data_IF_999643187536
#
_entry.id   IF_999643187536
#
_cell.length_a   1.000
_cell.length_b   1.000
_cell.length_c   1.000
_cell.angle_alpha   90.00
_cell.angle_beta   90.00
_cell.angle_gamma   90.00
#
_symmetry.space_group_name_H-M   'P 1'
#
loop_
_entity.id
_entity.type
_entity.pdbx_description
1 polymer ?
#
# COMPACT_ATOMS: atom_id res chain seq x y z
N UNK A 1 -5.69 7.24 33.06
CA UNK A 1 -7.46 7.13 32.16
C UNK A 1 -8.46 7.13 32.16
N UNK A 2 -8.86 6.98 33.81
CA UNK A 2 -10.54 7.73 34.17
C UNK A 2 -10.32 9.14 33.99
N UNK A 3 -9.58 10.12 34.53
CA UNK A 3 -9.27 11.53 34.30
C UNK A 3 -9.13 11.94 33.16
N UNK A 4 -8.67 11.16 31.81
CA UNK A 4 -8.94 11.57 30.41
C UNK A 4 -10.02 11.36 30.27
N UNK A 5 -10.88 10.13 30.48
CA UNK A 5 -11.94 9.92 30.04
C UNK A 5 -13.05 11.22 29.95
N UNK A 6 -12.69 11.91 31.29
CA UNK A 6 -13.49 12.66 32.18
C UNK A 6 -13.22 13.94 31.56
N UNK A 7 -12.23 14.38 31.20
CA UNK A 7 -11.62 16.17 30.38
C UNK A 7 -11.88 16.16 29.26
N UNK A 8 -11.98 14.83 28.47
CA UNK A 8 -12.41 14.70 26.62
C UNK A 8 -10.58 14.97 25.63
N UNK A 9 -10.03 15.42 26.63
CA UNK A 9 -8.45 16.30 26.32
C UNK A 9 -7.84 15.23 25.31
N UNK A 10 -8.08 15.61 23.79
CA UNK A 10 -6.83 14.77 23.06
C UNK A 10 -5.73 14.24 23.04
N UNK A 11 -5.05 15.62 23.83
CA UNK A 11 -3.13 15.37 24.25
C UNK A 11 -3.31 14.22 25.07
N UNK A 12 -3.93 14.43 26.37
CA UNK A 12 -4.38 13.39 26.79
C UNK A 12 -4.46 12.17 26.57
N UNK A 13 -5.34 11.92 25.90
CA UNK A 13 -5.31 10.75 25.08
C UNK A 13 -4.39 9.94 24.65
N UNK A 14 -3.88 10.88 23.89
CA UNK A 14 -2.58 10.63 23.24
C UNK A 14 -1.03 10.11 24.13
N UNK A 15 -1.19 11.18 25.26
CA UNK A 15 0.01 10.82 25.85
C UNK A 15 -0.25 9.59 26.83
N UNK A 16 -1.81 8.98 27.50
CA UNK A 16 -2.08 7.97 28.03
C UNK A 16 -1.94 6.56 26.91
N UNK A 17 -2.33 6.97 25.31
CA UNK A 17 -1.72 5.72 24.86
C UNK A 17 -0.74 5.35 24.63
N UNK A 18 0.41 6.55 24.28
CA UNK A 18 1.69 6.08 24.14
C UNK A 18 2.76 5.32 25.44
N UNK A 19 1.72 5.81 26.82
CA UNK A 19 2.29 5.27 27.86
C UNK A 19 1.96 3.74 27.94
N UNK A 20 0.67 3.46 27.57
CA UNK A 20 0.28 2.13 27.75
C UNK A 20 1.12 1.10 26.32
N UNK A 21 1.61 2.27 24.99
CA UNK A 21 2.31 1.17 24.31
C UNK A 21 3.96 0.66 24.72
N UNK A 22 3.83 1.99 25.43
CA UNK A 22 5.95 1.70 26.15
C UNK A 22 5.55 0.76 27.46
N UNK A 23 4.48 -0.10 28.24
CA UNK A 23 3.65 -0.47 28.83
C UNK A 23 3.68 -2.20 28.78
N UNK A 24 3.30 -2.40 27.14
CA UNK A 24 3.05 -3.55 26.47
C UNK A 24 1.27 -3.52 26.10
N UNK A 25 0.70 -2.79 26.54
CA UNK A 25 -1.13 -2.69 26.43
C UNK A 25 -1.61 -2.14 24.96
N UNK A 26 -0.83 -2.40 24.33
CA UNK A 26 -0.74 -1.99 22.64
C UNK A 26 -2.68 -2.17 22.20
N UNK A 27 -3.69 -3.07 22.52
CA UNK A 27 -5.11 -3.11 22.12
C UNK A 27 -5.18 -1.89 23.16
N UNK A 28 -5.01 -1.30 24.24
CA UNK A 28 -5.80 -0.43 25.19
C UNK A 28 -4.96 0.91 24.56
N UNK A 29 -3.80 1.01 24.14
CA UNK A 29 -3.21 2.60 23.46
C UNK A 29 -4.33 2.54 22.55
N UNK A 30 -3.95 1.71 21.13
CA UNK A 30 -4.73 1.76 20.24
C UNK A 30 -6.20 2.58 20.21
N UNK A 31 -6.96 1.82 21.25
CA UNK A 31 -8.42 2.77 21.50
C UNK A 31 -8.11 4.03 21.85
N UNK A 32 -7.10 4.34 22.76
CA UNK A 32 -6.63 5.27 23.52
C UNK A 32 -6.15 7.06 22.54
N UNK A 33 -5.64 6.46 21.47
CA UNK A 33 -4.88 6.86 20.82
C UNK A 33 -6.19 7.15 19.06
N UNK A 34 -6.81 6.37 18.93
CA UNK A 34 -8.12 6.52 17.91
C UNK A 34 -9.09 7.63 18.81
N UNK A 35 -9.52 7.74 20.38
CA UNK A 35 -9.65 9.18 20.37
C UNK A 35 -8.93 10.09 20.93
N UNK A 36 -7.62 10.09 20.35
CA UNK A 36 -6.86 11.47 20.72
C UNK A 36 -6.87 11.90 19.34
N UNK A 37 -7.37 11.29 18.42
CA UNK A 37 -7.60 11.39 16.82
C UNK A 37 -6.10 11.15 16.65
N UNK A 38 -4.50 10.43 16.64
CA UNK A 38 -3.60 10.16 16.32
C UNK A 38 -3.83 8.93 15.22
N UNK A 39 -4.59 9.23 14.28
CA UNK A 39 -5.11 8.17 13.32
C UNK A 39 -3.75 7.43 12.61
N UNK A 40 -2.59 8.00 12.65
CA UNK A 40 -1.18 7.35 12.27
C UNK A 40 -0.94 6.28 13.07
N UNK A 41 -0.39 6.31 14.22
CA UNK A 41 0.00 5.40 15.31
C UNK A 41 -1.12 4.51 15.53
N UNK A 42 -2.39 5.04 16.17
CA UNK A 42 -3.34 4.06 15.78
C UNK A 42 -3.67 3.40 14.95
N UNK A 43 -3.46 3.31 13.52
CA UNK A 43 -3.05 2.61 12.46
C UNK A 43 -2.06 1.44 12.43
N UNK A 44 -0.86 1.74 12.70
CA UNK A 44 0.12 1.40 13.14
C UNK A 44 0.07 -0.01 14.37
N UNK A 45 -0.75 0.62 15.40
CA UNK A 45 -0.87 -0.55 15.78
C UNK A 45 -2.28 -1.67 15.71
N UNK A 46 -3.35 -1.09 14.91
CA UNK A 46 -3.76 -1.70 14.80
C UNK A 46 -3.64 -2.91 13.38
N UNK A 47 -2.93 -2.48 12.49
CA UNK A 47 -1.78 -2.99 11.72
C UNK A 47 -1.28 -4.39 12.35
N UNK A 48 -0.30 -4.12 13.44
CA UNK A 48 0.40 -5.37 14.76
C UNK A 48 -0.81 -5.79 15.21
N UNK A 49 -1.37 -5.15 15.55
CA UNK A 49 -2.68 -6.12 15.88
C UNK A 49 -3.84 -7.04 15.02
N UNK A 50 -3.53 -6.49 13.78
CA UNK A 50 -4.23 -7.56 12.20
C UNK A 50 -5.74 -7.34 12.86
N UNK A 51 -6.36 -5.86 13.27
CA UNK A 51 -7.56 -5.22 13.42
C UNK A 51 -7.50 -4.68 12.10
N UNK A 52 -7.96 -5.57 11.31
CA UNK A 52 -8.18 -4.72 9.80
C UNK A 52 -9.86 -4.22 9.34
N UNK A 53 -10.48 -4.39 10.39
CA UNK A 53 -11.89 -3.77 10.35
C UNK A 53 -11.85 -2.32 10.71
N UNK A 54 -10.85 -2.08 11.95
CA UNK A 54 -10.86 -0.91 12.77
C UNK A 54 -9.95 -0.20 11.24
N UNK A 55 -8.68 -0.41 11.10
CA UNK A 55 -8.06 -0.09 9.66
C UNK A 55 -8.99 0.46 8.88
N UNK A 56 -9.84 -0.53 7.93
CA UNK A 56 -10.47 0.12 7.22
C UNK A 56 -11.17 1.39 7.52
N UNK A 57 -11.59 1.39 8.87
CA UNK A 57 -12.37 2.51 8.88
C UNK A 57 -12.20 4.11 9.62
N UNK A 58 -10.35 3.90 9.95
CA UNK A 58 -9.56 5.47 10.27
C UNK A 58 -8.49 5.44 9.09
N UNK A 59 -8.27 4.54 8.14
CA UNK A 59 -7.99 4.57 7.13
C UNK A 59 -7.47 5.87 6.07
N UNK A 60 -8.74 6.76 5.52
CA UNK A 60 -9.13 7.47 5.06
C UNK A 60 -8.19 9.17 5.85
N UNK A 61 -8.28 9.07 7.48
CA UNK A 61 -7.64 9.78 8.07
C UNK A 61 -6.10 9.97 8.01
N UNK A 62 -5.61 8.80 7.61
CA UNK A 62 -4.12 8.41 8.00
C UNK A 62 -3.09 8.91 6.62
N UNK A 63 -2.43 9.87 7.09
CA UNK A 63 -1.63 10.24 6.26
C UNK A 63 -0.13 9.97 5.50
N UNK A 64 0.18 8.97 6.59
CA UNK A 64 0.96 8.65 6.90
C UNK A 64 1.31 7.05 4.88
N UNK A 65 1.97 7.77 4.37
CA UNK A 65 2.05 6.96 2.96
C UNK A 65 2.39 5.42 3.41
N UNK A 66 3.85 5.22 4.38
CA UNK A 66 4.21 4.06 4.67
C UNK A 66 3.00 3.13 5.62
N UNK A 67 1.95 3.52 5.87
CA UNK A 67 1.23 2.51 6.90
C UNK A 67 0.46 2.49 5.59
N UNK A 68 0.04 3.06 4.39
CA UNK A 68 -1.02 2.80 3.65
C UNK A 68 0.08 1.64 2.84
N UNK A 69 1.11 1.61 2.15
CA UNK A 69 2.21 0.57 1.81
C UNK A 69 2.02 -0.94 2.55
N UNK A 70 1.84 -0.30 4.01
CA UNK A 70 1.99 -1.83 5.06
C UNK A 70 0.22 -2.69 4.71
N UNK A 71 -0.31 -1.61 5.17
CA UNK A 71 -1.53 -2.02 4.59
C UNK A 71 -2.09 -2.85 3.48
N UNK A 72 -1.35 -2.28 2.36
CA UNK A 72 -1.66 -2.63 0.97
C UNK A 72 -1.04 -4.09 0.79
N UNK A 73 0.32 -4.20 1.39
CA UNK A 73 0.91 -6.15 1.44
C UNK A 73 0.28 -6.46 2.28
N UNK A 74 -0.23 -6.26 3.53
CA UNK A 74 -1.30 -7.15 4.25
C UNK A 74 -2.29 -7.72 3.43
N UNK A 75 -2.95 -6.39 2.49
CA UNK A 75 -4.49 -6.97 1.71
C UNK A 75 -4.10 -8.11 0.60
N UNK A 76 -2.77 -7.82 0.02
CA UNK A 76 -1.99 -8.29 -0.71
C UNK A 76 -2.01 -10.02 -0.76
N UNK A 77 -1.30 -9.83 0.43
CA UNK A 77 -1.44 -11.15 0.98
C UNK A 77 -2.23 -12.00 1.50
N UNK A 78 -3.43 -11.41 2.01
CA UNK A 78 -4.64 -12.16 1.94
C UNK A 78 -5.78 -12.29 0.69
N UNK A 79 -5.08 -12.02 -0.38
CA UNK A 79 -5.51 -11.72 -1.76
C UNK A 79 -6.99 -10.88 -2.09
N UNK A 80 -7.03 -9.86 -1.14
CA UNK A 80 -7.92 -8.62 -1.71
C UNK A 80 -7.39 -7.94 -2.49
N UNK A 81 -7.05 -8.05 -3.37
CA UNK A 81 -6.29 -7.35 -4.63
C UNK A 81 -6.74 -6.01 -4.83
N UNK A 82 -8.27 -6.19 -4.69
CA UNK A 82 -8.92 -4.54 -4.74
C UNK A 82 -8.13 -3.57 -3.95
N UNK A 83 -7.93 -4.05 -2.74
CA UNK A 83 -8.11 -2.95 -1.38
C UNK A 83 -6.56 -2.88 -1.81
N UNK A 84 -5.97 -3.43 -1.68
CA UNK A 84 -4.24 -3.46 -1.81
C UNK A 84 -4.03 -2.16 -3.09
N UNK A 85 -4.72 -2.67 -4.57
CA UNK A 85 -4.43 -1.84 -5.42
C UNK A 85 -4.93 -0.25 -5.00
N UNK A 86 -5.69 0.10 -4.08
CA UNK A 86 -6.11 1.54 -3.80
C UNK A 86 -5.13 2.06 -2.68
N UNK A 87 -4.58 1.34 -1.93
CA UNK A 87 -4.01 1.99 -0.92
C UNK A 87 -2.34 1.66 -1.67
N UNK A 88 -1.90 1.08 -2.58
CA UNK A 88 -0.67 1.26 -3.26
C UNK A 88 -0.69 1.98 -4.17
N UNK A 89 -1.50 2.69 -4.66
CA UNK A 89 -2.02 3.85 -5.31
C UNK A 89 -2.06 5.17 -4.03
N UNK A 90 -2.77 5.09 -3.17
CA UNK A 90 -2.43 5.74 -2.21
C UNK A 90 -0.85 6.27 -1.40
N UNK A 91 -0.56 4.84 -1.46
CA UNK A 91 1.48 5.11 -1.50
C UNK A 91 2.08 5.92 -2.18
N UNK A 92 1.29 6.08 -3.42
CA UNK A 92 2.94 5.88 -4.58
C UNK A 92 3.47 4.64 -4.94
N UNK A 93 3.25 3.61 -4.72
CA UNK A 93 4.04 2.59 -4.79
C UNK A 93 3.37 1.66 -6.32
N UNK A 94 3.36 2.62 -7.25
CA UNK A 94 2.36 2.27 -8.37
C UNK A 94 3.30 0.83 -9.22
N UNK A 95 4.51 0.51 -8.92
CA UNK A 95 5.10 -0.79 -10.03
C UNK A 95 4.55 -1.97 -8.99
N UNK A 96 4.35 -2.01 -7.76
CA UNK A 96 3.56 -3.16 -6.65
C UNK A 96 1.48 -3.16 -7.41
N UNK A 97 1.06 -2.21 -7.66
CA UNK A 97 -0.03 -2.19 -8.42
C UNK A 97 0.39 -3.11 -9.99
N UNK A 98 1.35 -2.64 -10.44
CA UNK A 98 1.22 -3.31 -12.43
C UNK A 98 1.45 -4.78 -11.64
N UNK A 99 2.55 -4.83 -10.88
CA UNK A 99 2.82 -6.47 -11.05
C UNK A 99 1.67 -6.99 -9.90
N UNK A 100 0.20 -6.70 -9.53
CA UNK A 100 -0.85 -7.44 -8.78
C UNK A 100 -2.20 -7.43 -10.61
N UNK A 101 -1.70 -6.12 -11.62
CA UNK A 101 -2.62 -6.61 -12.30
C UNK A 101 -1.95 -7.34 -13.19
N UNK A 102 -0.82 -7.59 -13.25
CA UNK A 102 0.11 -8.98 -14.26
C UNK A 102 -0.16 -10.17 -13.94
N UNK A 103 0.23 -10.10 -12.15
CA UNK A 103 0.57 -11.51 -11.68
C UNK A 103 -0.60 -12.28 -11.27
N UNK A 104 -1.77 -11.84 -10.77
CA UNK A 104 -3.10 -11.98 -10.24
C UNK A 104 -4.52 -11.83 -10.79
N UNK A 105 -4.04 -10.77 -11.51
CA UNK A 105 -5.47 -9.96 -12.45
C UNK A 105 -5.36 -10.82 -13.84
N UNK A 106 -4.30 -10.69 -14.45
CA UNK A 106 -3.99 -11.15 -15.48
C UNK A 106 -4.52 -9.60 -16.28
N UNK A 107 -3.85 -8.66 -16.69
CA UNK A 107 -5.19 -8.00 -16.80
C UNK A 107 -3.39 -6.66 -17.47
N UNK A 108 -3.11 -7.09 -18.27
CA UNK A 108 -2.01 -6.48 -19.01
C UNK A 108 -1.86 -4.75 -19.36
N UNK A 109 -3.95 -4.45 -19.65
CA UNK A 109 -4.31 -3.68 -20.22
C UNK A 109 -4.28 -2.28 -18.70
N UNK A 110 -5.11 -2.32 -17.94
CA UNK A 110 -4.86 -1.43 -17.06
C UNK A 110 -3.14 -1.11 -16.48
N UNK A 111 -2.36 -2.55 -16.26
CA UNK A 111 -0.87 -2.26 -15.77
C UNK A 111 -0.16 -1.08 -17.06
N UNK A 112 -0.14 -1.48 -18.60
CA UNK A 112 -0.11 -1.00 -19.09
C UNK A 112 -0.13 0.90 -19.15
N UNK A 113 -1.49 1.16 -18.45
CA UNK A 113 -1.98 2.58 -18.03
C UNK A 113 -1.21 3.50 -17.01
N UNK A 114 -0.83 2.66 -16.05
CA UNK A 114 0.18 2.68 -15.14
C UNK A 114 1.45 3.29 -15.60
N UNK A 115 1.89 2.67 -16.64
CA UNK A 115 3.52 2.22 -17.12
C UNK A 115 3.57 4.00 -18.18
N UNK A 116 2.02 4.09 -19.02
CA UNK A 116 2.09 5.43 -19.92
C UNK A 116 2.45 6.46 -19.08
N UNK A 117 1.76 6.63 -17.70
CA UNK A 117 1.76 7.70 -16.66
C UNK A 117 3.00 7.95 -16.12
N UNK A 118 3.56 6.55 -15.68
CA UNK A 118 4.90 6.98 -14.41
C UNK A 118 6.33 7.07 -15.24
N UNK A 119 5.87 6.21 -16.76
CA UNK A 119 7.45 5.87 -17.06
C UNK A 119 8.18 4.94 -16.54
N UNK A 120 7.71 3.96 -15.83
CA UNK A 120 8.93 3.08 -14.70
C UNK A 120 9.52 1.99 -15.48
N UNK A 121 11.02 1.91 -14.91
CA UNK A 121 11.71 1.06 -15.79
C UNK A 121 11.38 -0.18 -15.44
N UNK A 122 11.43 -0.30 -14.06
CA UNK A 122 11.17 -1.46 -13.33
C UNK A 122 9.53 -2.19 -13.76
N UNK A 123 8.61 -1.20 -13.98
CA UNK A 123 7.26 -1.54 -14.40
C UNK A 123 7.61 -1.89 -15.80
N UNK A 124 8.15 -1.57 -16.52
CA UNK A 124 8.34 -1.87 -18.07
C UNK A 124 8.75 -2.83 -18.62
N UNK A 125 9.93 -3.72 -17.38
CA UNK A 125 10.19 -5.10 -17.47
C UNK A 125 9.33 -6.16 -16.65
N UNK A 126 8.50 -5.74 -16.46
CA UNK A 126 7.84 -6.58 -15.37
C UNK A 126 6.83 -6.96 -16.66
N UNK A 127 5.94 -5.86 -17.29
CA UNK A 127 4.82 -6.34 -18.63
C UNK A 127 5.40 -6.47 -20.00
N UNK A 128 6.69 -6.36 -20.29
CA UNK A 128 7.81 -6.63 -21.56
C UNK A 128 8.03 -8.15 -21.08
N UNK A 129 7.86 -8.93 -19.88
CA UNK A 129 8.33 -10.22 -19.85
C UNK A 129 6.99 -10.78 -19.98
N UNK A 130 5.87 -10.46 -19.18
CA UNK A 130 4.25 -10.67 -19.30
C UNK A 130 4.23 -11.29 -20.83
N UNK A 131 4.44 -10.32 -21.58
CA UNK A 131 3.94 -10.45 -23.07
C UNK A 131 5.08 -11.66 -23.59
N UNK A 132 6.30 -11.36 -23.44
CA UNK A 132 7.21 -12.29 -23.81
C UNK A 132 7.32 -13.97 -23.21
N UNK A 133 6.51 -13.95 -22.76
CA UNK A 133 5.82 -15.13 -21.42
C UNK A 133 4.36 -16.04 -22.85
N UNK A 134 3.95 -15.02 -23.45
CA UNK A 134 2.92 -15.09 -24.39
C UNK A 134 2.87 -15.15 -25.91
N UNK A 135 4.44 -14.82 -25.69
CA UNK A 135 4.72 -14.96 -27.60
C UNK A 135 4.55 -13.91 -28.25
N UNK A 136 4.63 -12.48 -27.60
CA UNK A 136 4.05 -11.43 -27.85
C UNK A 136 5.09 -10.73 -28.11
N UNK A 137 6.22 -10.69 -28.61
CA UNK A 137 7.87 -9.90 -28.64
C UNK A 137 7.31 -8.65 -29.05
N UNK A 138 6.54 -7.71 -30.01
CA UNK A 138 6.35 -6.98 -30.88
C UNK A 138 5.92 -6.03 -29.72
N UNK A 139 5.02 -6.21 -28.45
CA UNK A 139 4.16 -4.98 -27.46
C UNK A 139 5.71 -5.46 -26.53
N UNK A 140 6.31 -6.45 -26.27
CA UNK A 140 7.37 -6.42 -25.20
C UNK A 140 8.24 -5.69 -25.20
N UNK A 141 8.62 -5.21 -27.00
CA UNK A 141 9.97 -4.28 -26.98
C UNK A 141 9.12 -3.11 -26.92
N UNK A 142 7.91 -2.87 -27.75
CA UNK A 142 7.87 -1.52 -27.88
C UNK A 142 7.22 -0.62 -26.17
N UNK A 143 6.63 -1.28 -25.09
CA UNK A 143 6.88 -1.34 -23.93
C UNK A 143 8.38 -1.08 -23.25
N UNK A 144 9.40 -1.62 -23.72
CA UNK A 144 10.58 -0.95 -22.97
C UNK A 144 11.16 0.27 -23.71
N UNK A 145 11.06 -0.03 -25.02
CA UNK A 145 11.75 1.22 -25.48
C UNK A 145 10.91 2.42 -25.27
N UNK A 146 9.20 2.36 -24.90
CA UNK A 146 8.63 3.62 -24.69
C UNK A 146 8.49 4.23 -23.21
N UNK A 147 9.11 3.24 -22.08
CA UNK A 147 9.73 3.65 -20.64
C UNK A 147 11.21 4.13 -20.91
N UNK A 148 11.77 3.93 -21.91
CA UNK A 148 13.47 4.01 -22.33
C UNK A 148 14.13 3.15 -22.10
N UNK A 149 13.85 1.75 -21.47
CA UNK A 149 14.49 0.65 -21.80
C UNK A 149 15.46 0.11 -22.61
N UNK A 150 15.99 0.81 -23.52
CA UNK A 150 16.44 0.25 -24.99
C UNK A 150 17.79 -0.82 -24.66
N UNK A 151 18.22 -0.85 -23.81
CA UNK A 151 19.24 -2.00 -23.60
C UNK A 151 18.37 -3.58 -24.03
N UNK A 152 17.53 -3.30 -22.66
CA UNK A 152 16.90 -4.82 -22.51
C UNK A 152 15.54 -4.80 -24.20
N UNK A 153 14.92 -3.47 -24.67
CA UNK A 153 14.50 -3.91 -25.88
C UNK A 153 15.45 -4.29 -27.24
N UNK A 154 16.69 -4.46 -26.73
CA UNK A 154 17.72 -4.71 -27.85
C UNK A 154 17.98 -5.92 -27.92
N UNK A 155 18.01 -6.40 -26.46
CA UNK A 155 18.47 -8.21 -25.98
C UNK A 155 17.02 -8.89 -26.85
N UNK A 156 15.63 -8.54 -27.00
CA UNK A 156 14.70 -9.00 -27.33
C UNK A 156 14.75 -9.31 -28.68
N UNK A 157 15.13 -8.26 -29.53
CA UNK A 157 15.09 -8.03 -30.99
C UNK A 157 16.02 -9.03 -31.29
#
# INVERSE_FOLDING_TARGET
VQLALELDDKQLFNDCGEALMASGHINEAAILLERGENWDKCCELFIQLKQWKKVDNILPNVTSLKLHAAYAKAKEAEGHFADAINSYHLAGDLDSVVRIYLEYLSDPHSASEILLETRSVEGSKMLSRYFEQHGDFESAIQYLVLCGSISDAFAIA
#
